data_IF_591016090618
#
_entry.id   IF_591016090618
#
_cell.length_a   1.000
_cell.length_b   1.000
_cell.length_c   1.000
_cell.angle_alpha   90.00
_cell.angle_beta   90.00
_cell.angle_gamma   90.00
#
_symmetry.space_group_name_H-M   'P 1'
#
loop_
_entity.id
_entity.type
_entity.pdbx_description
1 polymer ?
#
# COMPACT_ATOMS: atom_id res chain seq x y z
N UNK A 1 9.13 15.69 -28.73
CA UNK A 1 9.66 16.04 -27.57
C UNK A 1 10.88 15.90 -26.87
N UNK A 2 11.87 17.02 -26.39
CA UNK A 2 12.88 16.95 -25.83
C UNK A 2 12.63 16.96 -24.29
N UNK A 3 12.67 15.99 -23.33
CA UNK A 3 12.51 15.73 -22.32
C UNK A 3 13.67 16.62 -21.40
N UNK A 4 13.19 17.59 -20.72
CA UNK A 4 14.38 18.70 -19.64
C UNK A 4 15.19 17.59 -18.63
N UNK A 5 16.30 17.24 -18.91
CA UNK A 5 17.31 16.63 -17.40
C UNK A 5 17.00 16.53 -16.09
N UNK A 6 16.05 18.33 -15.93
CA UNK A 6 16.02 18.74 -14.75
C UNK A 6 14.40 18.44 -14.08
N UNK A 7 13.51 17.95 -15.04
CA UNK A 7 12.33 17.10 -14.77
C UNK A 7 12.44 15.77 -14.66
N UNK A 8 13.10 14.80 -14.99
CA UNK A 8 14.10 13.74 -14.92
C UNK A 8 14.25 13.63 -13.96
N UNK A 9 15.21 14.67 -13.32
CA UNK A 9 16.10 14.16 -11.62
C UNK A 9 14.85 14.51 -10.59
N UNK A 10 14.08 15.47 -10.94
CA UNK A 10 12.94 15.50 -9.81
C UNK A 10 12.22 14.49 -9.66
N UNK A 11 11.11 13.57 -11.20
CA UNK A 11 10.76 12.59 -10.86
C UNK A 11 11.27 11.64 -10.06
N UNK A 12 12.67 11.55 -10.62
CA UNK A 12 13.49 10.26 -9.87
C UNK A 12 13.45 10.24 -8.74
N UNK A 13 13.54 11.78 -7.87
CA UNK A 13 13.80 12.52 -6.14
C UNK A 13 12.40 11.82 -5.67
N UNK A 14 11.13 12.17 -6.33
CA UNK A 14 10.14 11.91 -6.09
C UNK A 14 9.38 10.26 -6.01
N UNK A 15 9.59 9.59 -6.96
CA UNK A 15 9.63 8.37 -7.11
C UNK A 15 10.24 7.35 -6.34
N UNK A 16 11.55 7.48 -6.73
CA UNK A 16 12.80 6.11 -6.13
C UNK A 16 12.60 5.78 -7.65
N UNK A 17 12.68 5.68 -8.66
CA UNK A 17 11.71 4.57 -9.85
C UNK A 17 13.35 4.79 -10.87
N UNK A 18 13.95 3.94 -11.56
CA UNK A 18 15.24 4.14 -12.29
C UNK A 18 15.38 5.02 -13.24
N UNK A 19 16.57 5.58 -13.68
CA UNK A 19 16.50 7.36 -14.43
C UNK A 19 15.59 7.20 -16.03
N UNK A 20 15.85 5.82 -17.05
CA UNK A 20 15.08 5.49 -18.03
C UNK A 20 13.37 5.10 -18.11
N UNK A 21 13.22 4.75 -16.46
CA UNK A 21 11.72 4.29 -16.50
C UNK A 21 11.56 6.13 -16.40
N UNK A 22 11.52 7.30 -15.70
CA UNK A 22 11.93 8.13 -15.19
C UNK A 22 11.71 9.18 -16.38
N UNK A 23 12.51 9.03 -17.67
CA UNK A 23 12.43 9.71 -18.87
C UNK A 23 11.19 9.15 -20.12
N UNK A 24 11.19 7.78 -19.81
CA UNK A 24 9.97 7.50 -20.68
C UNK A 24 8.23 7.76 -20.17
N UNK A 25 8.21 8.02 -18.72
CA UNK A 25 7.12 8.28 -18.30
C UNK A 25 6.79 9.49 -18.55
N UNK A 26 7.80 10.34 -18.33
CA UNK A 26 7.39 11.78 -18.96
C UNK A 26 7.88 11.93 -20.43
N UNK A 27 7.91 10.88 -21.04
CA UNK A 27 8.13 11.38 -22.51
C UNK A 27 6.05 11.07 -22.72
N UNK A 28 5.86 9.69 -22.52
CA UNK A 28 4.14 9.32 -22.91
C UNK A 28 3.34 10.45 -21.92
N UNK A 29 3.54 11.00 -20.94
CA UNK A 29 3.05 12.00 -20.39
C UNK A 29 3.09 13.48 -20.61
N UNK A 30 3.77 13.50 -21.56
CA UNK A 30 3.72 15.24 -22.80
C UNK A 30 4.57 15.89 -21.34
N UNK A 31 5.68 15.55 -20.85
CA UNK A 31 6.14 16.56 -19.61
C UNK A 31 5.48 16.43 -18.33
N UNK A 32 4.20 16.38 -18.30
CA UNK A 32 3.41 16.08 -17.16
C UNK A 32 4.21 15.43 -16.08
N UNK A 33 4.37 16.13 -14.54
CA UNK A 33 4.83 15.26 -13.29
C UNK A 33 4.11 14.07 -13.06
N UNK A 34 3.05 14.60 -12.66
CA UNK A 34 1.59 14.15 -11.81
C UNK A 34 1.50 12.66 -12.84
N UNK A 35 1.33 13.24 -14.23
CA UNK A 35 0.53 11.94 -14.74
C UNK A 35 1.89 10.59 -15.34
N UNK A 36 3.30 11.17 -15.37
CA UNK A 36 4.18 10.16 -15.07
C UNK A 36 4.62 10.04 -14.04
N UNK A 37 4.28 10.18 -12.21
CA UNK A 37 4.30 9.70 -11.76
C UNK A 37 3.05 8.11 -11.33
N UNK A 38 1.76 8.90 -12.04
CA UNK A 38 0.62 7.69 -12.03
C UNK A 38 1.27 6.58 -12.53
N UNK A 39 1.80 6.58 -13.99
CA UNK A 39 2.20 5.35 -14.65
C UNK A 39 3.12 5.10 -14.46
N UNK A 40 4.48 5.34 -13.29
CA UNK A 40 5.49 4.21 -12.78
C UNK A 40 4.37 3.74 -11.91
N UNK A 41 3.64 4.75 -10.74
CA UNK A 41 2.75 3.44 -9.77
C UNK A 41 2.52 2.60 -11.09
N UNK A 42 1.58 2.91 -11.78
CA UNK A 42 0.79 1.38 -12.59
C UNK A 42 1.80 0.31 -13.19
N UNK A 43 2.68 1.06 -13.47
CA UNK A 43 4.21 0.06 -14.30
C UNK A 43 4.90 -0.80 -12.63
N UNK A 44 4.56 -0.43 -11.65
CA UNK A 44 5.15 -1.01 -10.32
C UNK A 44 4.14 -2.12 -9.97
N UNK A 45 2.80 -1.68 -10.21
CA UNK A 45 1.76 -2.67 -9.33
C UNK A 45 1.94 -3.50 -10.67
N UNK A 46 1.73 -3.47 -11.67
CA UNK A 46 1.89 -4.50 -12.69
C UNK A 46 3.12 -5.76 -12.78
N UNK A 47 4.34 -4.43 -12.26
CA UNK A 47 5.44 -5.87 -12.24
C UNK A 47 5.04 -6.45 -10.74
N UNK A 48 4.83 -5.80 -9.55
CA UNK A 48 4.48 -6.61 -8.74
C UNK A 48 3.63 -7.74 -8.75
N UNK A 49 2.32 -7.78 -9.63
CA UNK A 49 1.64 -9.20 -9.85
C UNK A 49 2.52 -10.10 -10.68
N UNK A 50 3.57 -9.07 -11.52
CA UNK A 50 4.49 -10.34 -12.10
C UNK A 50 4.82 -11.05 -11.21
N UNK A 51 5.66 -10.85 -10.07
CA UNK A 51 6.77 -11.11 -8.90
C UNK A 51 5.81 -11.94 -8.01
N UNK A 52 4.41 -11.94 -7.58
CA UNK A 52 3.72 -12.25 -6.73
C UNK A 52 4.02 -13.75 -6.41
N UNK A 53 4.09 -14.30 -7.48
CA UNK A 53 4.34 -16.00 -7.09
C UNK A 53 5.77 -16.72 -6.75
N UNK A 54 6.72 -14.95 -6.74
CA UNK A 54 8.25 -15.44 -6.38
C UNK A 54 8.58 -15.91 -4.58
N UNK A 55 9.04 -16.65 -4.20
CA UNK A 55 9.42 -17.30 -3.11
C UNK A 55 10.44 -16.65 -2.53
N UNK A 56 9.64 -15.37 -1.08
CA UNK A 56 10.64 -14.72 -0.36
C UNK A 56 10.61 -15.56 0.77
N UNK A 57 12.22 -15.97 0.86
CA UNK A 57 12.80 -16.64 2.42
C UNK A 57 13.55 -15.85 3.12
N UNK A 58 14.04 -15.02 2.34
CA UNK A 58 15.06 -13.52 3.06
C UNK A 58 14.40 -12.97 4.04
N UNK A 59 15.18 -11.65 4.94
CA UNK A 59 14.10 -10.72 4.80
C UNK A 59 15.19 -10.42 6.58
N UNK A 60 13.93 -9.90 7.15
CA UNK A 60 14.65 -9.22 8.28
C UNK A 60 13.20 -8.95 9.43
N UNK A 61 13.56 -9.23 10.78
CA UNK A 61 12.96 -9.00 11.70
C UNK A 61 12.66 -7.45 12.46
N UNK A 62 11.91 -6.69 12.19
CA UNK A 62 11.97 -5.30 12.60
C UNK A 62 11.01 -5.17 14.24
N UNK A 63 11.59 -4.38 15.02
CA UNK A 63 11.17 -4.11 16.42
C UNK A 63 10.72 -3.01 16.28
N UNK A 64 9.78 -2.14 16.92
CA UNK A 64 9.81 -1.27 17.36
C UNK A 64 8.77 -0.66 18.98
N UNK A 65 9.81 0.10 19.71
CA UNK A 65 9.18 0.25 21.09
C UNK A 65 8.53 1.98 20.98
N UNK A 66 7.06 2.07 21.19
CA UNK A 66 6.97 3.49 21.05
C UNK A 66 7.40 3.82 22.50
N UNK A 67 7.75 5.65 22.60
CA UNK A 67 7.50 6.00 23.49
C UNK A 67 6.71 5.80 24.85
N UNK A 68 7.19 5.71 26.20
CA UNK A 68 6.50 5.28 26.68
C UNK A 68 6.26 3.77 27.37
N UNK A 69 6.94 2.69 26.38
CA UNK A 69 7.35 1.63 26.14
C UNK A 69 5.85 0.60 26.44
N UNK A 70 4.70 1.24 26.38
CA UNK A 70 3.66 0.28 26.60
C UNK A 70 2.88 -0.39 25.10
N UNK A 71 3.91 0.28 24.32
CA UNK A 71 3.59 -0.65 22.87
C UNK A 71 4.43 -0.99 22.00
N UNK A 72 4.04 -2.37 22.07
CA UNK A 72 5.87 -2.85 21.25
C UNK A 72 4.87 -3.86 19.91
N UNK A 73 5.86 -3.54 18.94
CA UNK A 73 5.60 -3.95 17.52
C UNK A 73 6.81 -5.29 17.18
N UNK A 74 6.87 -6.32 16.95
CA UNK A 74 7.64 -6.89 15.79
C UNK A 74 7.42 -7.25 14.57
N UNK A 75 8.00 -7.32 13.82
CA UNK A 75 7.40 -7.47 12.39
C UNK A 75 8.10 -8.25 11.65
N UNK A 76 8.15 -9.14 10.83
CA UNK A 76 8.59 -9.66 9.90
C UNK A 76 8.49 -9.81 8.07
N UNK A 77 9.51 -8.76 7.34
CA UNK A 77 9.80 -8.64 6.25
C UNK A 77 10.44 -9.10 5.30
N UNK A 78 9.78 -10.14 4.55
CA UNK A 78 10.76 -11.32 3.56
C UNK A 78 11.02 -10.51 2.38
N UNK A 79 11.88 -10.74 1.89
CA UNK A 79 12.97 -10.24 0.44
C UNK A 79 12.87 -11.98 -0.69
N UNK A 80 13.33 -11.59 -1.61
CA UNK A 80 13.88 -12.31 -2.18
C UNK A 80 15.10 -12.69 -2.29
N UNK A 81 16.34 -12.06 -1.42
CA UNK A 81 17.53 -11.94 -0.90
C UNK A 81 18.11 -11.71 0.22
N UNK A 82 18.99 -11.91 0.45
CA UNK A 82 19.72 -11.26 1.78
C UNK A 82 20.51 -10.21 1.26
N UNK A 83 20.58 -9.92 0.37
CA UNK A 83 21.66 -8.73 -0.27
C UNK A 83 20.44 -7.73 -0.26
N UNK A 84 19.04 -7.57 -0.25
CA UNK A 84 17.99 -6.45 -0.47
C UNK A 84 17.79 -6.14 1.06
N UNK A 85 17.70 -7.27 1.68
CA UNK A 85 17.61 -7.05 3.33
C UNK A 85 18.83 -6.68 4.48
N UNK A 86 19.82 -6.53 3.33
CA UNK A 86 21.17 -5.43 3.97
C UNK A 86 20.91 -4.06 3.54
N UNK A 87 20.13 -3.89 2.19
CA UNK A 87 19.66 -2.31 1.87
C UNK A 87 19.27 -1.24 3.25
N UNK A 88 19.77 -0.08 3.21
CA UNK A 88 19.60 1.16 3.67
C UNK A 88 17.80 1.06 3.96
N UNK A 89 17.73 1.13 2.44
CA UNK A 89 15.91 1.45 2.08
C UNK A 89 15.55 0.26 2.56
N UNK A 90 15.56 -1.15 2.49
CA UNK A 90 14.75 -2.28 3.48
C UNK A 90 14.82 -2.08 4.70
N UNK A 91 15.92 -2.08 5.45
CA UNK A 91 15.64 -1.47 6.76
C UNK A 91 15.18 -0.43 7.16
N UNK A 92 15.08 0.80 6.22
CA UNK A 92 13.96 1.87 6.54
C UNK A 92 12.36 1.53 6.48
N UNK A 93 12.26 0.55 5.25
CA UNK A 93 10.77 -0.19 5.22
C UNK A 93 10.37 -0.77 6.36
N UNK A 94 11.07 -1.69 6.85
CA UNK A 94 10.96 -2.42 7.97
C UNK A 94 10.67 -1.80 9.40
N UNK A 95 11.50 -0.35 9.44
CA UNK A 95 11.65 -0.09 10.77
C UNK A 95 9.99 1.20 10.75
N UNK A 96 9.69 1.77 8.97
CA UNK A 96 8.41 2.31 9.46
C UNK A 96 7.43 1.70 9.21
N UNK A 97 7.27 0.20 8.10
CA UNK A 97 6.15 -0.52 8.85
C UNK A 97 5.88 -0.82 10.30
N UNK A 98 7.02 -1.31 11.46
CA UNK A 98 6.63 -1.18 12.52
C UNK A 98 6.11 -0.07 13.43
N UNK A 99 6.51 1.01 12.92
CA UNK A 99 6.00 2.18 13.53
C UNK A 99 4.65 2.67 12.66
N UNK A 100 4.62 2.12 11.61
CA UNK A 100 2.68 2.64 11.39
C UNK A 100 2.08 1.08 11.89
N UNK A 101 2.22 -0.30 12.15
CA UNK A 101 1.43 -1.31 13.21
C UNK A 101 1.40 -0.60 13.93
N UNK A 102 2.44 -0.11 15.22
CA UNK A 102 2.29 0.48 16.20
C UNK A 102 1.01 1.68 15.97
N UNK A 103 0.99 2.41 15.47
CA UNK A 103 -0.02 3.50 15.10
C UNK A 103 -1.38 3.30 14.89
N UNK A 104 -1.38 2.40 13.27
CA UNK A 104 -2.68 1.98 13.14
C UNK A 104 -3.35 0.74 13.78
N UNK A 105 -2.51 0.05 14.75
CA UNK A 105 -2.89 -1.31 15.59
C UNK A 105 -3.79 -1.97 14.77
N UNK A 106 -3.69 -2.42 13.18
CA UNK A 106 -4.41 -3.46 12.49
C UNK A 106 -4.70 -4.76 12.87
N UNK A 107 -6.02 -5.02 12.75
CA UNK A 107 -6.26 -6.26 13.44
C UNK A 107 -6.08 -7.75 12.61
N UNK A 108 -5.93 -7.34 11.69
CA UNK A 108 -5.41 -8.56 10.41
C UNK A 108 -4.18 -8.09 9.87
N UNK A 109 -3.59 -9.30 9.02
CA UNK A 109 -2.51 -9.09 8.00
C UNK A 109 -3.22 -8.33 6.75
N UNK A 110 -3.90 -8.90 6.55
CA UNK A 110 -4.22 -9.25 4.79
C UNK A 110 -5.93 -9.06 5.17
N UNK A 111 -6.28 -8.28 4.00
CA UNK A 111 -8.60 -9.21 3.70
C UNK A 111 -8.54 -10.33 4.15
N UNK A 112 -7.86 -11.57 3.38
CA UNK A 112 -8.11 -12.76 3.20
C UNK A 112 -8.11 -13.31 4.79
N UNK A 113 -7.73 -13.02 5.66
CA UNK A 113 -7.59 -12.81 7.04
C UNK A 113 -9.20 -12.86 8.23
N UNK A 114 -9.76 -12.06 7.09
CA UNK A 114 -10.58 -11.11 8.29
C UNK A 114 -11.93 -12.45 8.07
N UNK A 115 -12.38 -12.72 9.50
CA UNK A 115 -13.00 -13.83 9.68
C UNK A 115 -14.44 -13.56 8.83
N UNK A 116 -15.18 -14.37 8.15
CA UNK A 116 -16.80 -13.87 7.37
C UNK A 116 -17.67 -13.68 8.44
N UNK A 117 -17.49 -14.47 9.44
CA UNK A 117 -18.58 -14.02 11.07
C UNK A 117 -18.69 -12.46 11.08
N UNK A 118 -16.90 -11.66 11.10
CA UNK A 118 -17.35 -10.54 11.67
C UNK A 118 -17.54 -9.54 10.43
N UNK A 119 -17.12 -10.06 9.13
CA UNK A 119 -17.33 -9.16 7.21
C UNK A 119 -18.86 -9.27 7.77
N UNK A 120 -19.55 -10.03 8.12
CA UNK A 120 -21.41 -10.48 7.93
C UNK A 120 -21.93 -9.32 8.60
N UNK A 121 -21.41 -9.42 9.82
CA UNK A 121 -21.54 -8.37 11.29
C UNK A 121 -21.81 -7.22 11.25
N UNK A 122 -20.61 -6.59 10.32
CA UNK A 122 -20.35 -5.07 9.83
C UNK A 122 -21.14 -4.80 8.64
N UNK A 123 -21.78 -5.60 7.21
CA UNK A 123 -22.50 -5.41 6.41
C UNK A 123 -23.66 -5.39 6.82
N UNK A 124 -23.94 -6.66 7.85
CA UNK A 124 -25.60 -6.05 8.58
C UNK A 124 -25.67 -4.51 9.11
N UNK A 125 -24.44 -4.24 9.77
CA UNK A 125 -24.74 -3.09 10.61
C UNK A 125 -24.34 -1.81 9.78
N UNK A 126 -23.75 -1.64 8.65
CA UNK A 126 -23.91 -0.83 7.55
C UNK A 126 -25.24 -0.67 6.62
N UNK A 127 -25.60 -2.23 6.35
CA UNK A 127 -27.14 -2.22 5.66
C UNK A 127 -27.96 -1.69 6.88
N UNK A 128 -28.30 -1.75 7.85
CA UNK A 128 -29.18 -0.95 8.28
C UNK A 128 -28.89 0.47 8.59
N UNK A 129 -27.90 0.76 9.34
CA UNK A 129 -27.36 2.00 9.10
C UNK A 129 -27.78 2.76 7.66
N UNK A 130 -27.54 2.35 6.42
CA UNK A 130 -28.31 2.42 4.83
C UNK A 130 -29.47 2.70 4.59
N UNK A 131 -29.92 2.07 5.31
CA UNK A 131 -31.56 1.52 5.25
C UNK A 131 -32.14 2.79 5.97
N UNK A 132 -31.79 3.55 6.80
CA UNK A 132 -32.24 4.49 7.57
C UNK A 132 -32.60 6.05 6.55
N UNK A 133 -31.15 6.01 5.47
CA UNK A 133 -31.46 7.27 4.64
C UNK A 133 -32.46 7.28 3.82
N UNK A 134 -33.58 6.22 3.18
CA UNK A 134 -34.36 6.21 2.43
C UNK A 134 -33.94 5.67 1.25
N UNK A 135 -32.95 5.50 0.91
CA UNK A 135 -32.28 5.46 -0.70
C UNK A 135 -32.72 4.11 -1.21
N UNK A 136 -33.25 3.94 -2.20
CA UNK A 136 -33.04 2.94 -3.14
C UNK A 136 -32.38 1.75 -2.75
N UNK A 137 -32.38 0.71 -2.83
CA UNK A 137 -31.81 -0.76 -2.41
C UNK A 137 -31.00 -0.88 -3.37
N UNK A 138 -30.49 -0.83 -4.51
CA UNK A 138 -29.20 -0.25 -5.31
C UNK A 138 -28.13 0.29 -5.05
N UNK A 139 -28.67 1.37 -4.06
CA UNK A 139 -27.77 2.44 -3.59
C UNK A 139 -27.29 2.70 -2.55
N UNK A 140 -27.94 1.74 -1.86
CA UNK A 140 -28.10 0.68 -0.41
C UNK A 140 -27.18 -0.27 -0.40
N UNK A 141 -26.62 -1.28 -1.37
CA UNK A 141 -25.82 -2.10 -2.14
C UNK A 141 -24.83 -1.52 -1.77
N UNK A 142 -24.47 -0.75 -2.64
CA UNK A 142 -23.31 0.57 -3.07
C UNK A 142 -22.77 0.99 -1.69
N UNK A 143 -23.26 1.44 -0.86
CA UNK A 143 -23.28 2.07 0.29
C UNK A 143 -22.35 1.02 1.13
N UNK A 144 -22.73 0.12 1.00
CA UNK A 144 -22.71 -1.38 2.34
C UNK A 144 -21.22 -1.67 1.76
N UNK A 145 -21.40 -2.01 0.21
CA UNK A 145 -19.65 -2.39 -0.92
C UNK A 145 -18.46 -1.29 0.03
N UNK A 146 -19.07 0.02 -0.51
CA UNK A 146 -18.17 0.67 -0.33
C UNK A 146 -17.57 1.16 1.38
N UNK A 147 -18.74 0.89 2.71
CA UNK A 147 -18.31 0.75 4.15
C UNK A 147 -17.50 -0.28 4.02
N UNK A 148 -17.36 -1.54 3.62
CA UNK A 148 -17.06 -2.78 3.92
C UNK A 148 -15.42 -2.59 3.24
N UNK A 149 -15.47 -1.80 2.29
CA UNK A 149 -14.04 -1.27 1.60
C UNK A 149 -13.12 -0.56 2.33
N UNK A 150 -13.90 0.30 3.15
CA UNK A 150 -13.22 1.39 4.32
C UNK A 150 -12.80 0.53 5.25
N UNK A 151 -13.79 -0.46 6.05
CA UNK A 151 -13.47 -1.16 7.09
C UNK A 151 -11.99 -1.66 7.00
N UNK A 152 -11.85 -2.50 5.70
CA UNK A 152 -10.46 -2.98 5.38
C UNK A 152 -9.35 -1.66 5.19
N UNK A 153 -9.23 -0.91 5.54
CA UNK A 153 -8.34 0.39 5.56
C UNK A 153 -8.55 0.83 6.90
N UNK A 154 -8.82 0.49 7.75
CA UNK A 154 -8.91 1.00 9.09
C UNK A 154 -7.92 0.12 10.34
#
# INVERSE_FOLDING_TARGET
>A
MEINANLVKELRERTGAAVMDCKKALQESGGDLEKAIDRLREKGLKASVKKASRTAKEGLIGSYIHPGSKIGVLVEVNCETDFVARTADFQELVKNLAMHIAAASPLYLSRDDVPQDVLSKERDLYRTQALQTGKPEKVIEKIVDGKVDKFYGE
#
